data_IF_020285017503
#
_entry.id   IF_020285017503
#
_cell.length_a   1.000
_cell.length_b   1.000
_cell.length_c   1.000
_cell.angle_alpha   90.00
_cell.angle_beta   90.00
_cell.angle_gamma   90.00
#
_symmetry.space_group_name_H-M   'P 1'
#
loop_
_entity.id
_entity.type
_entity.pdbx_description
1 polymer ?
#
# COMPACT_ATOMS: atom_id res chain seq x y z
N UNK A 1 -9.84 -18.67 2.51
CA UNK A 1 -10.86 -20.21 2.85
C UNK A 1 -11.19 -20.43 4.52
N UNK A 2 -10.23 -19.77 5.49
CA UNK A 2 -10.59 -20.32 6.71
C UNK A 2 -11.71 -19.77 7.29
N UNK A 3 -12.48 -18.66 7.13
CA UNK A 3 -13.37 -17.81 7.74
C UNK A 3 -14.41 -18.01 7.26
N UNK A 4 -15.08 -18.85 6.15
CA UNK A 4 -16.00 -19.86 5.40
C UNK A 4 -15.80 -20.84 6.44
N UNK A 5 -14.58 -21.70 6.17
CA UNK A 5 -14.87 -22.93 7.04
C UNK A 5 -15.15 -22.67 8.75
N UNK A 6 -15.13 -21.94 9.31
CA UNK A 6 -15.29 -21.21 10.74
C UNK A 6 -16.52 -21.34 10.65
N UNK A 7 -17.28 -20.20 9.59
CA UNK A 7 -18.87 -20.25 10.02
C UNK A 7 -19.64 -21.69 9.65
N UNK A 8 -19.18 -22.09 8.59
CA UNK A 8 -19.86 -23.44 8.17
C UNK A 8 -19.74 -24.83 9.13
N UNK A 9 -18.70 -24.85 10.24
CA UNK A 9 -18.56 -25.48 11.05
C UNK A 9 -19.08 -25.46 12.57
N UNK A 10 -19.16 -24.04 12.80
CA UNK A 10 -19.41 -23.05 13.89
C UNK A 10 -20.58 -22.50 14.32
N UNK A 11 -20.93 -22.05 12.84
CA UNK A 11 -21.97 -21.42 12.79
C UNK A 11 -21.92 -19.57 12.99
N UNK A 12 -20.80 -18.91 13.41
CA UNK A 12 -19.96 -17.92 13.81
C UNK A 12 -20.51 -16.66 13.04
N UNK A 13 -21.81 -15.76 13.16
CA UNK A 13 -22.01 -14.80 12.38
C UNK A 13 -20.87 -14.08 11.82
N UNK A 14 -20.07 -14.12 10.78
CA UNK A 14 -19.24 -13.63 9.93
C UNK A 14 -19.46 -13.10 8.63
N UNK A 15 -18.73 -11.78 8.08
CA UNK A 15 -19.18 -11.54 6.99
C UNK A 15 -17.75 -10.86 6.83
N UNK A 16 -17.40 -11.19 5.42
CA UNK A 16 -15.97 -11.08 4.94
C UNK A 16 -16.50 -9.94 3.84
N UNK A 17 -14.72 -8.88 3.92
CA UNK A 17 -14.91 -8.03 3.33
C UNK A 17 -13.59 -7.69 2.27
N UNK A 18 -13.74 -7.44 0.99
CA UNK A 18 -12.39 -7.36 -0.08
C UNK A 18 -12.17 -5.73 -0.23
N UNK A 19 -11.30 -4.79 -0.17
CA UNK A 19 -11.36 -3.52 -0.56
C UNK A 19 -10.44 -3.53 -1.48
N UNK A 20 -10.48 -2.90 -2.43
CA UNK A 20 -9.50 -1.84 -3.46
C UNK A 20 -8.31 -1.57 -2.86
N UNK A 21 -7.12 -0.68 -3.69
CA UNK A 21 -5.86 -0.42 -2.49
C UNK A 21 -6.51 1.10 -2.05
N UNK A 22 -6.46 0.23 -0.67
CA UNK A 22 -6.76 1.93 0.53
C UNK A 22 -5.54 2.89 0.77
N UNK A 23 -5.80 4.17 0.70
CA UNK A 23 -5.06 5.16 0.72
C UNK A 23 -5.28 6.53 1.51
N UNK A 24 -4.33 6.98 2.35
CA UNK A 24 -5.12 8.11 3.31
C UNK A 24 -3.92 8.47 4.36
N UNK A 25 -4.47 9.03 5.06
CA UNK A 25 -3.73 9.68 6.72
C UNK A 25 -3.45 8.44 7.58
N UNK A 26 -2.26 8.11 7.80
CA UNK A 26 -1.72 7.08 8.98
C UNK A 26 -1.38 5.66 8.03
N UNK A 27 -1.24 6.10 6.80
CA UNK A 27 -0.43 4.86 5.67
C UNK A 27 1.34 5.11 6.02
N UNK A 28 1.77 3.69 5.85
CA UNK A 28 2.88 3.88 6.58
C UNK A 28 3.53 3.89 5.03
N UNK A 29 4.91 4.67 5.13
CA UNK A 29 5.53 5.51 4.18
C UNK A 29 6.50 4.39 3.10
N UNK A 30 6.20 3.39 3.01
CA UNK A 30 6.54 2.39 2.09
C UNK A 30 5.53 2.40 0.83
N UNK A 31 4.50 2.50 1.22
CA UNK A 31 3.84 2.62 -0.14
C UNK A 31 3.49 3.67 -0.86
N UNK A 32 3.17 3.48 -2.27
CA UNK A 32 3.15 4.15 -3.03
C UNK A 32 3.17 6.22 -2.82
N UNK A 33 1.95 5.89 -2.80
CA UNK A 33 1.22 7.29 -2.45
C UNK A 33 2.06 8.19 -1.02
N UNK A 34 2.17 8.02 0.03
CA UNK A 34 2.88 8.53 1.22
C UNK A 34 4.26 8.33 1.05
N UNK A 35 5.28 7.46 0.20
CA UNK A 35 6.36 7.29 -0.11
C UNK A 35 6.84 8.61 -1.00
N UNK A 36 5.67 8.96 -2.12
CA UNK A 36 5.68 10.02 -2.59
C UNK A 36 6.07 11.22 -2.39
N UNK A 37 4.66 11.45 -1.41
CA UNK A 37 4.67 12.49 -0.89
C UNK A 37 5.66 13.01 0.08
N UNK A 38 6.49 12.02 0.89
CA UNK A 38 7.53 12.43 1.51
C UNK A 38 9.01 12.69 0.57
N UNK A 39 8.97 11.74 -0.25
CA UNK A 39 10.35 12.28 -1.15
C UNK A 39 9.92 13.54 -1.78
N UNK A 40 8.65 13.86 -2.23
CA UNK A 40 8.73 15.53 -2.61
C UNK A 40 8.46 16.38 -1.48
N UNK A 41 8.41 15.71 0.01
CA UNK A 41 8.56 16.86 0.82
C UNK A 41 10.15 17.28 1.12
N UNK A 42 10.99 15.94 1.17
CA UNK A 42 12.11 15.93 1.32
C UNK A 42 12.87 16.50 -0.03
N UNK A 43 12.29 17.43 -0.95
CA UNK A 43 12.84 17.47 -2.76
C UNK A 43 13.73 16.70 -2.91
N UNK A 44 13.35 15.21 -2.98
CA UNK A 44 14.13 13.82 -3.76
C UNK A 44 13.03 13.55 -4.45
N UNK A 45 13.90 12.60 -5.80
CA UNK A 45 12.94 12.11 -6.71
C UNK A 45 12.14 11.13 -6.12
N UNK A 46 10.89 11.13 -7.20
CA UNK A 46 10.19 9.96 -7.14
C UNK A 46 10.78 8.52 -7.67
N UNK A 47 10.74 7.16 -6.79
CA UNK A 47 11.33 6.37 -7.20
C UNK A 47 9.77 5.62 -7.73
N UNK A 48 10.18 5.33 -9.19
CA UNK A 48 8.88 5.21 -10.24
C UNK A 48 9.25 3.19 -10.10
N UNK A 49 8.09 2.55 -10.13
CA UNK A 49 8.94 1.03 -10.83
C UNK A 49 8.97 0.67 -12.02
N UNK A 50 9.47 0.26 -12.97
CA UNK A 50 9.49 -0.31 -14.14
C UNK A 50 9.19 1.18 -15.07
N UNK A 51 7.71 1.16 -16.18
CA UNK A 51 7.43 2.19 -16.48
C UNK A 51 6.16 3.02 -16.27
N UNK A 52 5.84 2.18 -15.04
CA UNK A 52 4.65 3.23 -14.33
C UNK A 52 3.26 3.19 -14.98
N UNK A 53 3.21 1.89 -15.89
CA UNK A 53 1.97 1.63 -16.29
C UNK A 53 1.33 1.13 -15.51
N UNK A 54 1.14 0.07 -14.85
CA UNK A 54 0.31 -0.52 -13.73
C UNK A 54 -1.07 0.12 -12.85
N UNK A 55 -1.98 -0.13 -13.33
CA UNK A 55 -3.17 0.76 -12.85
C UNK A 55 -3.49 -0.12 -11.85
N UNK A 56 -4.22 1.05 -10.88
CA UNK A 56 -4.40 -0.28 -9.43
C UNK A 56 -6.47 0.82 -9.18
N UNK A 57 -6.98 0.59 -8.83
CA UNK A 57 -8.31 1.44 -8.11
C UNK A 57 -8.34 2.05 -6.73
N UNK A 58 -8.11 2.91 -6.33
CA UNK A 58 -7.70 3.53 -5.27
C UNK A 58 -9.48 4.17 -4.29
N UNK A 59 -9.22 3.54 -3.23
CA UNK A 59 -10.25 3.80 -2.38
C UNK A 59 -9.58 4.76 -0.96
N UNK A 60 -10.77 5.66 -0.85
CA UNK A 60 -10.49 6.91 0.08
C UNK A 60 -10.21 5.90 1.75
N UNK A 61 -9.35 6.24 2.88
CA UNK A 61 -9.61 5.12 4.10
C UNK A 61 -10.95 6.00 4.64
N UNK A 62 -11.77 6.94 4.69
CA UNK A 62 -12.29 7.87 5.47
C UNK A 62 -13.75 6.76 4.59
N UNK A 63 -14.05 6.47 3.07
CA UNK A 63 -15.01 5.81 3.00
C UNK A 63 -14.68 4.17 2.93
N UNK A 64 -13.33 3.70 3.55
CA UNK A 64 -13.69 2.21 3.63
C UNK A 64 -14.11 2.36 4.80
N UNK A 65 -14.21 3.28 6.18
CA UNK A 65 -14.72 2.93 7.44
C UNK A 65 -15.72 3.31 7.15
N UNK A 66 -16.26 3.93 6.16
CA UNK A 66 -18.14 4.19 5.98
C UNK A 66 -18.81 3.38 5.39
N UNK A 67 -17.77 2.31 4.35
CA UNK A 67 -18.47 1.29 3.94
C UNK A 67 -18.50 0.00 5.03
N UNK A 68 -17.55 -0.23 6.04
CA UNK A 68 -17.38 -0.96 6.75
C UNK A 68 -18.66 -0.65 8.04
N UNK A 69 -19.01 0.58 8.46
CA UNK A 69 -19.79 0.60 9.33
C UNK A 69 -21.38 0.38 8.38
N UNK A 70 -21.53 0.65 7.41
CA UNK A 70 -22.45 0.58 6.38
C UNK A 70 -23.03 -1.56 6.56
N UNK A 71 -21.91 -1.56 6.33
CA UNK A 71 -21.63 -3.63 6.16
C UNK A 71 -22.05 -4.31 7.96
N UNK A 72 -21.80 -3.30 8.37
CA UNK A 72 -21.93 -3.70 9.98
C UNK A 72 -23.56 -4.51 10.43
N UNK A 73 -24.32 -2.27 9.89
CA UNK A 73 -25.52 -2.20 10.57
C UNK A 73 -26.29 -2.98 9.03
N UNK A 74 -26.01 -3.70 8.41
CA UNK A 74 -27.08 -3.42 7.15
C UNK A 74 -26.53 -4.85 6.41
N UNK A 75 -25.11 -5.23 6.34
CA UNK A 75 -25.17 -6.33 5.81
C UNK A 75 -25.38 -8.08 6.31
N UNK A 76 -25.60 -8.70 5.17
CA UNK A 76 -26.27 -10.19 5.75
C UNK A 76 -24.82 -10.83 6.28
N UNK A 77 -25.31 -11.81 7.21
CA UNK A 77 -24.67 -12.54 7.92
C UNK A 77 -24.02 -13.82 6.57
N UNK A 78 -22.64 -14.12 6.88
CA UNK A 78 -21.85 -15.13 5.90
C UNK A 78 -22.10 -14.64 4.17
N UNK A 79 -22.17 -12.94 4.10
CA UNK A 79 -21.82 -12.86 2.78
C UNK A 79 -20.37 -12.11 2.46
N UNK A 80 -19.94 -12.26 1.59
CA UNK A 80 -18.91 -11.49 1.10
C UNK A 80 -19.51 -9.71 0.24
N UNK A 81 -18.54 -8.66 0.77
CA UNK A 81 -19.12 -7.62 0.35
C UNK A 81 -17.50 -6.55 -0.52
N UNK A 82 -17.61 -6.11 -1.64
CA UNK A 82 -16.71 -5.69 -2.67
C UNK A 82 -16.75 -4.15 -1.65
N UNK A 83 -15.36 -3.64 -1.48
CA UNK A 83 -15.53 -2.15 -1.13
C UNK A 83 -14.88 -1.71 -2.62
N UNK A 84 -15.60 -1.46 -3.64
CA UNK A 84 -15.30 -1.32 -5.07
C UNK A 84 -15.25 0.33 -5.33
N UNK A 85 -13.77 0.70 -5.58
CA UNK A 85 -13.81 1.82 -6.57
C UNK A 85 -13.79 2.06 -8.29
N UNK A 86 -14.25 2.96 -8.92
CA UNK A 86 -14.17 3.55 -10.02
C UNK A 86 -12.93 3.82 -10.02
N UNK A 87 -12.07 4.73 -9.80
CA UNK A 87 -10.56 5.23 -9.88
C UNK A 87 -9.84 4.23 -10.06
N UNK A 88 -9.26 3.95 -11.51
CA UNK A 88 -8.09 3.08 -12.33
C UNK A 88 -7.31 4.44 -12.24
N UNK A 89 -6.42 4.25 -11.44
CA UNK A 89 -5.20 5.25 -11.85
C UNK A 89 -4.14 3.81 -11.66
N UNK A 90 -3.12 5.06 -12.83
CA UNK A 90 -1.59 4.37 -13.16
C UNK A 90 -0.83 4.83 -11.88
N UNK A 91 0.73 4.28 -11.96
CA UNK A 91 1.69 4.96 -10.44
C UNK A 91 2.31 6.08 -11.64
N UNK A 92 1.55 6.22 -12.57
CA UNK A 92 2.26 7.32 -13.21
C UNK A 92 1.30 8.98 -12.99
N UNK A 93 -0.02 8.25 -12.88
CA UNK A 93 -0.65 9.45 -13.08
C UNK A 93 -0.70 9.97 -11.50
N UNK A 94 0.13 9.19 -10.60
CA UNK A 94 0.13 9.38 -9.25
C UNK A 94 1.10 10.44 -9.25
N UNK A 95 2.38 9.82 -9.91
CA UNK A 95 3.17 10.72 -10.32
C UNK A 95 2.84 12.36 -10.31
N UNK A 96 2.15 12.48 -11.77
CA UNK A 96 2.15 13.64 -12.40
C UNK A 96 1.66 14.79 -11.25
N UNK A 97 -0.11 13.80 -10.35
CA UNK A 97 -0.79 14.96 -9.93
C UNK A 97 -0.23 15.31 -8.46
N UNK A 98 0.73 14.71 -7.66
CA UNK A 98 1.38 14.91 -6.62
C UNK A 98 2.46 16.00 -7.59
N UNK A 99 3.14 16.10 -8.16
CA UNK A 99 3.77 17.08 -8.85
C UNK A 99 2.77 18.51 -9.17
N UNK A 100 1.63 18.15 -9.46
CA UNK A 100 0.68 19.00 -9.35
C UNK A 100 0.34 20.20 -8.32
N UNK A 101 0.05 19.18 -7.21
CA UNK A 101 -0.07 19.34 -5.70
C UNK A 101 0.84 20.44 -5.33
N UNK A 102 2.51 19.52 -5.66
CA UNK A 102 3.48 20.40 -5.10
C UNK A 102 4.06 21.51 -5.72
N UNK A 103 3.39 22.22 -7.08
CA UNK A 103 3.42 23.20 -7.83
C UNK A 103 4.79 23.18 -8.38
N UNK A 104 5.51 21.73 -8.51
CA UNK A 104 6.30 21.19 -9.47
C UNK A 104 6.16 20.99 -11.57
N UNK A 105 7.06 22.02 -12.27
CA UNK A 105 6.62 21.74 -13.41
C UNK A 105 7.05 20.71 -13.92
N UNK A 106 6.04 19.92 -14.70
CA UNK A 106 6.56 18.60 -15.21
C UNK A 106 5.95 18.49 -16.90
N UNK A 107 5.99 19.20 -17.22
CA UNK A 107 5.38 19.25 -18.69
C UNK A 107 6.21 18.78 -20.16
N UNK A 108 7.39 19.21 -19.95
CA UNK A 108 8.60 18.21 -20.39
C UNK A 108 9.36 17.24 -20.12
N UNK A 109 9.52 16.32 -21.09
CA UNK A 109 10.56 15.20 -20.52
C UNK A 109 11.76 15.14 -19.84
N UNK A 110 12.11 16.69 -19.76
CA UNK A 110 13.44 16.93 -18.91
C UNK A 110 13.00 17.43 -17.76
N UNK A 111 11.63 17.77 -17.42
CA UNK A 111 11.22 19.10 -15.88
C UNK A 111 11.05 17.66 -15.27
N UNK A 112 9.80 16.24 -16.09
CA UNK A 112 9.62 15.59 -15.37
C UNK A 112 11.11 14.47 -14.91
N UNK A 113 11.76 14.27 -15.75
CA UNK A 113 13.41 13.85 -15.14
C UNK A 113 14.06 14.33 -14.23
N UNK A 114 13.93 15.56 -13.90
CA UNK A 114 14.40 15.85 -13.00
C UNK A 114 13.65 15.39 -11.11
N UNK A 115 12.46 15.01 -11.51
CA UNK A 115 11.64 14.66 -9.95
C UNK A 115 10.78 13.02 -10.39
N UNK A 116 11.80 12.47 -11.38
CA UNK A 116 10.80 11.11 -11.57
C UNK A 116 12.40 10.40 -12.39
N UNK A 117 12.85 9.32 -10.81
CA UNK A 117 13.10 8.34 -11.65
C UNK A 117 12.94 6.80 -11.84
N UNK A 118 13.40 5.95 -12.62
CA UNK A 118 12.63 5.10 -13.34
C UNK A 118 13.65 3.88 -12.51
N UNK A 119 13.05 2.70 -11.80
CA UNK A 119 13.93 1.80 -10.88
C UNK A 119 13.20 0.34 -11.68
N UNK A 120 14.35 -0.80 -11.22
CA UNK A 120 13.75 -1.63 -11.76
C UNK A 120 12.08 -2.12 -11.36
N UNK A 121 12.04 -2.95 -12.14
CA UNK A 121 10.48 -3.25 -12.26
C UNK A 121 10.27 -4.59 -11.31
N UNK A 122 8.80 -4.60 -10.49
CA UNK A 122 8.50 -5.83 -9.34
C UNK A 122 8.07 -6.53 -9.77
N UNK A 123 8.99 -8.20 -9.51
CA UNK A 123 8.82 -9.20 -10.19
C UNK A 123 7.40 -9.55 -10.01
N UNK A 124 6.38 -10.08 -10.90
CA UNK A 124 5.33 -10.75 -10.71
C UNK A 124 4.20 -9.50 -10.57
N UNK A 125 4.02 -8.35 -11.21
CA UNK A 125 3.57 -7.23 -11.08
C UNK A 125 1.78 -7.57 -11.52
N UNK A 126 1.21 -7.51 -11.21
CA UNK A 126 -0.62 -7.81 -11.58
C UNK A 126 -1.01 -6.74 -12.49
N UNK A 127 -1.36 -6.70 -13.69
CA UNK A 127 -1.62 -5.38 -14.85
C UNK A 127 -2.72 -4.91 -13.98
N UNK A 128 -4.01 -5.61 -13.69
CA UNK A 128 -5.27 -4.38 -13.14
C UNK A 128 -6.32 -5.52 -12.18
N UNK A 129 -6.67 -4.48 -11.62
CA UNK A 129 -7.63 -5.74 -10.58
C UNK A 129 -9.09 -4.99 -11.02
N UNK A 130 -10.27 -6.30 -11.58
CA UNK A 130 -11.33 -5.74 -11.68
C UNK A 130 -12.12 -6.19 -10.15
N UNK A 131 -12.99 -5.12 -9.70
CA UNK A 131 -13.94 -5.78 -8.73
C UNK A 131 -15.67 -5.00 -8.87
N UNK A 132 -16.30 -5.90 -8.48
CA UNK A 132 -17.49 -5.61 -8.95
C UNK A 132 -18.46 -5.60 -7.43
N UNK A 133 -18.89 -4.11 -7.15
CA UNK A 133 -19.15 -3.57 -5.44
C UNK A 133 -20.81 -3.12 -5.53
N UNK A 134 -21.35 -3.74 -7.07
CA UNK A 134 -22.49 -3.90 -6.66
C UNK A 134 -23.46 -4.30 -5.27
N UNK A 135 -22.95 -5.03 -5.04
CA UNK A 135 -23.83 -5.58 -3.66
C UNK A 135 -23.61 -4.62 -2.60
N UNK A 136 -22.44 -3.87 -2.34
CA UNK A 136 -22.51 -3.31 -0.90
C UNK A 136 -23.50 -1.71 -1.46
N UNK A 137 -23.64 -1.17 -2.89
CA UNK A 137 -24.22 -0.44 -3.54
C UNK A 137 -25.59 -0.82 -2.97
N UNK A 138 -26.11 -2.02 -3.20
CA UNK A 138 -27.42 -2.12 -3.00
C UNK A 138 -27.89 -2.22 -1.63
N UNK A 139 -27.06 -2.21 -0.77
CA UNK A 139 -26.54 -1.54 1.11
C UNK A 139 -26.88 0.24 1.18
N UNK A 140 -27.35 0.72 0.18
CA UNK A 140 -27.05 2.05 -0.32
C UNK A 140 -25.82 2.99 0.04
N UNK A 141 -24.64 1.97 0.15
CA UNK A 141 -23.60 2.72 -0.02
C UNK A 141 -22.78 2.91 -1.36
N UNK A 142 -22.02 4.01 -1.23
CA UNK A 142 -21.33 4.88 -2.75
C UNK A 142 -19.93 5.48 -1.93
N UNK A 143 -18.83 5.42 -2.89
CA UNK A 143 -17.49 6.18 -1.79
C UNK A 143 -18.20 8.39 -2.40
N UNK A 144 -17.53 8.24 -1.15
CA UNK A 144 -18.21 10.32 -0.95
C UNK A 144 -17.26 11.19 -1.43
N UNK A 145 -15.56 10.36 -1.58
CA UNK A 145 -14.31 11.12 -1.79
C UNK A 145 -13.71 10.72 -2.86
N UNK A 146 -13.91 11.58 -3.74
CA UNK A 146 -12.97 11.19 -5.09
C UNK A 146 -11.08 11.54 -4.88
N UNK A 147 -10.77 10.33 -5.71
CA UNK A 147 -9.08 10.74 -5.60
C UNK A 147 -8.84 11.47 -5.97
N UNK A 148 -9.08 13.15 -6.56
CA UNK A 148 -8.29 14.22 -6.01
C UNK A 148 -8.13 14.68 -4.66
N UNK A 149 -9.78 14.61 -4.37
CA UNK A 149 -10.14 15.50 -3.11
C UNK A 149 -9.38 14.48 -1.96
N UNK A 150 -9.51 13.18 -1.95
CA UNK A 150 -8.56 12.13 -1.16
C UNK A 150 -7.12 12.73 -1.32
N UNK A 151 -6.89 12.64 -2.25
CA UNK A 151 -5.23 12.60 -2.73
C UNK A 151 -4.73 14.10 -1.59
N UNK A 152 -5.54 15.29 -1.49
CA UNK A 152 -5.37 16.52 -1.37
C UNK A 152 -5.19 16.38 0.04
N UNK A 153 -6.59 15.67 0.90
CA UNK A 153 -6.57 15.90 2.27
C UNK A 153 -5.18 14.62 2.81
N UNK A 154 -4.50 13.87 2.35
CA UNK A 154 -3.62 12.73 2.21
C UNK A 154 -2.61 13.53 2.44
N UNK A 155 -2.20 14.51 1.27
CA UNK A 155 -0.88 15.07 0.76
C UNK A 155 -1.00 16.19 2.61
N UNK A 156 -1.67 17.29 2.43
CA UNK A 156 -1.95 17.89 3.84
C UNK A 156 -1.68 17.17 4.80
N UNK A 157 -2.11 15.85 5.65
CA UNK A 157 -1.97 15.04 6.79
C UNK A 157 -0.48 14.92 6.76
N UNK A 158 0.32 14.61 5.48
CA UNK A 158 1.94 14.35 5.40
C UNK A 158 2.50 15.28 5.76
N UNK A 159 2.11 16.57 5.11
CA UNK A 159 2.94 18.22 5.35
C UNK A 159 3.03 18.56 6.69
N UNK A 160 1.77 18.24 7.46
CA UNK A 160 1.77 18.48 8.86
C UNK A 160 1.82 17.44 9.88
N UNK A 161 2.24 16.25 9.68
CA UNK A 161 2.47 15.09 10.46
C UNK A 161 3.57 14.33 10.35
N UNK A 162 3.64 13.76 8.64
CA UNK A 162 4.93 13.01 8.36
C UNK A 162 5.87 12.86 8.72
N UNK A 163 6.78 13.88 8.78
CA UNK A 163 8.10 14.22 9.74
C UNK A 163 8.31 13.30 10.84
N UNK A 164 7.28 13.92 11.73
CA UNK A 164 6.73 13.68 12.53
C UNK A 164 6.33 12.27 13.33
N UNK A 165 5.51 11.74 13.19
CA UNK A 165 4.20 10.66 13.42
C UNK A 165 5.75 9.02 13.04
N UNK A 166 6.06 9.00 11.95
CA UNK A 166 6.71 7.83 11.99
C UNK A 166 8.19 7.58 12.38
N UNK A 167 8.71 8.72 12.77
CA UNK A 167 10.21 8.41 13.50
C UNK A 167 10.98 8.59 12.11
N UNK A 168 12.24 8.33 12.03
CA UNK A 168 13.15 8.04 10.77
C UNK A 168 12.47 7.04 9.55
N UNK A 169 12.65 7.39 8.73
CA UNK A 169 12.00 6.38 7.64
C UNK A 169 12.83 6.92 6.45
N UNK A 170 14.11 7.34 6.71
CA UNK A 170 15.20 7.08 5.68
C UNK A 170 15.48 6.25 4.97
N UNK A 171 15.54 4.57 5.60
CA UNK A 171 15.79 3.55 5.05
C UNK A 171 14.53 2.98 4.45
N UNK A 172 13.57 3.27 4.29
CA UNK A 172 12.14 2.92 4.15
C UNK A 172 11.63 3.85 2.74
N UNK A 173 12.30 5.19 2.45
CA UNK A 173 12.09 5.90 1.26
C UNK A 173 13.14 5.05 -0.02
N UNK A 174 13.65 4.19 0.09
CA UNK A 174 14.26 3.21 -0.93
C UNK A 174 13.40 2.99 -1.96
N UNK A 175 13.81 2.20 -3.15
CA UNK A 175 13.13 1.66 -4.49
C UNK A 175 12.81 0.13 -3.27
N UNK A 176 14.21 -0.60 -3.27
CA UNK A 176 13.72 -1.36 -2.46
C UNK A 176 13.90 -1.96 -1.07
N UNK A 177 13.68 -1.44 -0.29
CA UNK A 177 13.75 -1.34 1.41
C UNK A 177 13.78 -3.01 1.49
N UNK A 178 14.87 -3.68 2.87
CA UNK A 178 14.70 -5.02 3.00
C UNK A 178 14.52 -4.98 4.39
N UNK A 179 13.84 -5.77 4.52
CA UNK A 179 13.11 -6.37 6.11
C UNK A 179 14.42 -7.42 6.78
N UNK A 180 15.24 -7.05 7.55
CA UNK A 180 15.28 -8.31 8.09
C UNK A 180 15.67 -8.17 9.35
N UNK A 181 14.83 -9.46 10.01
CA UNK A 181 14.28 -9.26 11.76
C UNK A 181 13.21 -8.32 11.73
N UNK A 182 13.67 -7.15 12.76
CA UNK A 182 13.13 -6.05 13.58
C UNK A 182 13.31 -4.93 12.33
N UNK A 183 14.70 -4.92 12.20
CA UNK A 183 15.29 -3.38 11.16
C UNK A 183 14.68 -3.67 9.61
N UNK A 184 14.66 -2.50 9.28
CA UNK A 184 14.71 -2.10 7.45
C UNK A 184 16.26 -1.47 7.40
N UNK A 185 15.97 -2.19 6.33
CA UNK A 185 17.71 -1.48 5.52
C UNK A 185 17.51 -1.02 4.08
N UNK A 186 18.47 -0.19 3.77
CA UNK A 186 18.37 -0.02 2.41
C UNK A 186 19.19 -1.54 1.53
N UNK A 187 18.92 -1.32 0.36
CA UNK A 187 19.43 -2.93 -0.56
C UNK A 187 20.80 -2.83 -0.26
N UNK A 188 21.47 -1.49 -0.83
CA UNK A 188 23.21 -1.90 -0.33
C UNK A 188 23.41 -2.34 1.00
N UNK A 189 22.85 -1.46 2.05
CA UNK A 189 23.23 -1.67 3.23
C UNK A 189 23.08 -2.78 3.67
N UNK A 190 22.34 -3.58 3.34
CA UNK A 190 21.26 -5.49 3.47
C UNK A 190 22.77 -6.05 2.59
N UNK A 191 22.77 -6.02 1.61
CA UNK A 191 23.82 -7.07 0.43
C UNK A 191 25.29 -6.56 1.31
N UNK A 192 25.72 -5.60 1.89
CA UNK A 192 27.10 -5.46 2.88
C UNK A 192 27.27 -6.14 4.28
N UNK A 193 26.04 -6.48 4.57
CA UNK A 193 26.14 -7.51 5.48
C UNK A 193 26.48 -8.79 5.62
N UNK A 194 27.72 -9.51 6.23
CA UNK A 194 28.57 -10.38 6.05
C UNK A 194 26.86 -11.94 6.41
N UNK A 195 27.38 -12.46 4.93
CA UNK A 195 26.67 -13.77 5.12
C UNK A 195 26.34 -14.26 5.94
N UNK A 196 25.30 -14.85 6.83
CA UNK A 196 24.77 -16.18 7.69
C UNK A 196 25.55 -17.47 6.92
N UNK A 197 26.14 -17.51 5.92
CA UNK A 197 26.43 -18.61 5.77
C UNK A 197 27.63 -19.47 6.04
N UNK A 198 28.21 -18.93 7.55
CA UNK A 198 29.61 -19.67 8.06
C UNK A 198 28.96 -19.83 9.56
N UNK A 199 27.46 -19.85 9.71
CA UNK A 199 26.99 -20.61 11.09
C UNK A 199 27.63 -21.99 10.82
N UNK A 200 28.53 -22.48 10.78
CA UNK A 200 28.36 -24.36 10.64
C UNK A 200 27.67 -24.62 12.24
N UNK A 201 26.71 -25.64 12.07
CA UNK A 201 26.01 -26.12 12.61
C UNK A 201 26.70 -27.27 13.48
N UNK A 202 26.97 -26.68 14.51
CA UNK A 202 27.66 -27.55 15.48
C UNK A 202 26.64 -28.89 15.73
N UNK A 203 26.82 -30.02 14.75
CA UNK A 203 26.30 -31.22 15.23
C UNK A 203 26.69 -31.91 16.81
N UNK A 204 25.93 -31.64 17.83
CA UNK A 204 26.22 -32.31 18.99
C UNK A 204 24.66 -31.94 19.86
N UNK A 205 23.67 -32.44 19.70
CA UNK A 205 22.89 -33.37 20.71
C UNK A 205 22.23 -34.33 19.65
N UNK A 206 22.24 -35.14 19.43
CA UNK A 206 21.80 -36.21 18.74
C UNK A 206 21.61 -37.15 20.10
N UNK A 207 20.40 -36.88 21.21
CA UNK A 207 20.51 -37.85 21.85
C UNK A 207 18.97 -37.57 22.51
N UNK A 208 18.14 -38.91 22.20
CA UNK A 208 17.20 -39.53 23.27
C UNK A 208 15.70 -38.47 23.24
N UNK A 209 15.06 -39.51 22.50
CA UNK A 209 13.96 -39.95 23.25
C UNK A 209 12.95 -40.59 21.89
N UNK A 210 13.06 -42.15 22.37
CA UNK A 210 12.43 -43.80 22.20
C UNK A 210 11.33 -43.54 23.60
N UNK A 211 10.25 -43.33 23.18
CA UNK A 211 9.11 -44.52 23.64
C UNK A 211 7.47 -43.61 23.32
#
# INVERSE_FOLDING_TARGET
MMVSAYRSSFKLPLITVRANNVYGPHQFPEKIIPKFIMLLQRKQKLLLHGDGSPTRRYIYAGDIVDALDTILHKGDVGQIYNIASKDEISNTDICNRLLDIFDIPHTSSAELSEWVEHTEDRPFNDQRYATDGSKLTALGWQPKTSFEEGLKITVDWYRTFGETWWGDISRVLTSFPVVAGNEIWTKEEHEDLPSSDGETMHEEDSAIWTT
#
